data_IF_061946742406
#
_entry.id   IF_061946742406
#
_cell.length_a   1.000
_cell.length_b   1.000
_cell.length_c   1.000
_cell.angle_alpha   90.00
_cell.angle_beta   90.00
_cell.angle_gamma   90.00
#
_symmetry.space_group_name_H-M   'P 1'
#
loop_
_entity.id
_entity.type
_entity.pdbx_description
1 polymer ?
#
# COMPACT_ATOMS: atom_id res chain seq x y z
N UNK A 1 -11.26 45.75 -12.40
CA UNK A 1 -11.57 43.76 -13.01
C UNK A 1 -10.60 43.23 -13.66
N UNK A 2 -9.14 44.02 -13.52
CA UNK A 2 -8.12 43.31 -13.72
C UNK A 2 -7.58 42.02 -12.89
N UNK A 3 -7.79 42.38 -11.61
CA UNK A 3 -7.56 41.55 -10.15
C UNK A 3 -8.17 40.04 -10.08
N UNK A 4 -9.12 40.38 -10.48
CA UNK A 4 -10.37 39.33 -10.82
C UNK A 4 -9.88 38.07 -11.76
N UNK A 5 -9.79 39.12 -12.63
CA UNK A 5 -9.02 37.61 -13.83
C UNK A 5 -7.47 36.56 -13.25
N UNK A 6 -6.47 37.48 -12.63
CA UNK A 6 -5.29 37.00 -12.07
C UNK A 6 -6.08 36.21 -11.02
N UNK A 7 -6.63 36.49 -9.97
CA UNK A 7 -7.63 35.37 -9.03
C UNK A 7 -8.38 33.87 -9.28
N UNK A 8 -8.99 34.24 -10.56
CA UNK A 8 -9.26 32.99 -11.27
C UNK A 8 -8.47 32.44 -11.95
N UNK A 9 -7.50 32.58 -12.56
CA UNK A 9 -6.64 32.22 -13.45
C UNK A 9 -5.52 31.23 -12.19
N UNK A 10 -5.14 31.98 -11.44
CA UNK A 10 -4.53 30.69 -10.22
C UNK A 10 -4.99 29.97 -9.18
N UNK A 11 -6.55 30.15 -9.34
CA UNK A 11 -7.68 28.92 -8.89
C UNK A 11 -7.28 27.70 -9.13
N UNK A 12 -7.69 27.75 -10.77
CA UNK A 12 -7.58 26.66 -11.41
C UNK A 12 -6.91 25.40 -11.01
N UNK A 13 -5.27 25.85 -11.55
CA UNK A 13 -4.22 24.64 -11.28
C UNK A 13 -4.68 24.15 -10.02
N UNK A 14 -4.85 24.06 -8.73
CA UNK A 14 -4.69 24.08 -7.54
C UNK A 14 -6.63 23.23 -7.56
N UNK A 15 -7.53 23.63 -8.03
CA UNK A 15 -8.93 22.50 -8.15
C UNK A 15 -8.88 21.70 -9.40
N UNK A 16 -7.72 21.55 -10.58
CA UNK A 16 -7.52 20.38 -11.64
C UNK A 16 -6.59 19.50 -10.29
N UNK A 17 -5.88 19.91 -9.81
CA UNK A 17 -4.90 18.66 -9.14
C UNK A 17 -5.84 17.78 -7.62
N UNK A 18 -6.50 18.99 -7.31
CA UNK A 18 -7.62 18.18 -6.21
C UNK A 18 -8.55 17.19 -6.74
N UNK A 19 -8.71 17.71 -7.98
CA UNK A 19 -9.68 16.54 -8.61
C UNK A 19 -9.05 15.70 -9.39
N UNK A 20 -7.86 15.62 -9.60
CA UNK A 20 -7.06 14.54 -10.14
C UNK A 20 -6.70 13.32 -9.04
N UNK A 21 -6.18 13.99 -7.63
CA UNK A 21 -6.18 13.34 -6.47
C UNK A 21 -7.33 12.76 -6.69
N UNK A 22 -8.88 13.17 -6.24
CA UNK A 22 -9.87 13.24 -6.35
C UNK A 22 -10.52 11.68 -6.80
N UNK A 23 -10.06 12.00 -8.31
CA UNK A 23 -10.47 10.62 -9.19
C UNK A 23 -9.56 9.69 -9.00
N UNK A 24 -8.49 9.74 -8.68
CA UNK A 24 -7.23 8.44 -8.20
C UNK A 24 -7.86 7.25 -7.12
N UNK A 25 -8.25 8.31 -5.94
CA UNK A 25 -8.56 7.99 -4.57
C UNK A 25 -9.38 7.46 -5.16
N UNK A 26 -10.38 8.05 -5.56
CA UNK A 26 -11.97 6.71 -5.76
C UNK A 26 -11.81 5.34 -7.10
N UNK A 27 -10.91 5.40 -7.87
CA UNK A 27 -10.17 4.54 -8.47
C UNK A 27 -9.78 3.44 -8.25
N UNK A 28 -8.47 3.53 -6.74
CA UNK A 28 -8.12 2.72 -6.43
C UNK A 28 -8.94 2.19 -5.23
N UNK A 29 -9.96 2.38 -4.91
CA UNK A 29 -10.96 1.90 -4.03
C UNK A 29 -12.33 1.19 -4.24
N UNK A 30 -11.53 0.89 -5.42
CA UNK A 30 -13.33 0.59 -6.39
C UNK A 30 -13.34 -0.81 -7.26
N UNK A 31 -12.61 -1.44 -7.54
CA UNK A 31 -11.88 -2.47 -8.47
C UNK A 31 -12.55 -4.14 -7.39
N UNK A 32 -14.34 -3.99 -7.70
CA UNK A 32 -15.02 -4.97 -6.45
C UNK A 32 -14.54 -5.87 -6.96
N UNK A 33 -14.24 -6.85 -6.15
CA UNK A 33 -13.73 -8.27 -6.09
C UNK A 33 -14.77 -8.81 -5.84
N UNK A 34 -15.87 -9.06 -6.92
CA UNK A 34 -17.18 -9.78 -6.54
C UNK A 34 -17.51 -10.82 -7.85
N UNK A 35 -17.13 -12.14 -8.31
CA UNK A 35 -17.15 -12.94 -8.81
C UNK A 35 -16.59 -14.33 -8.98
N UNK A 36 -16.65 -15.45 -7.94
CA UNK A 36 -16.12 -16.46 -8.08
C UNK A 36 -15.05 -16.29 -6.86
N UNK A 37 -15.57 -15.84 -5.57
CA UNK A 37 -14.28 -15.33 -4.63
C UNK A 37 -13.68 -16.22 -3.66
N UNK A 38 -14.00 -17.37 -3.95
CA UNK A 38 -12.98 -18.26 -2.98
C UNK A 38 -11.89 -18.68 -4.00
N UNK A 39 -11.83 -19.08 -4.52
CA UNK A 39 -10.24 -19.35 -5.36
C UNK A 39 -9.74 -18.17 -6.13
N UNK A 40 -10.66 -17.45 -6.16
CA UNK A 40 -10.00 -16.02 -6.34
C UNK A 40 -9.12 -15.26 -5.27
N UNK A 41 -9.73 -15.61 -4.54
CA UNK A 41 -9.19 -15.52 -2.77
C UNK A 41 -7.84 -15.95 -2.89
N UNK A 42 -8.15 -17.01 -2.96
CA UNK A 42 -6.79 -18.10 -2.65
C UNK A 42 -5.73 -17.97 -4.01
N UNK A 43 -5.90 -17.43 -4.76
CA UNK A 43 -5.05 -16.79 -5.99
C UNK A 43 -4.70 -15.63 -5.76
N UNK A 44 -5.68 -14.66 -5.13
CA UNK A 44 -4.90 -13.33 -4.42
C UNK A 44 -3.85 -13.57 -3.61
N UNK A 45 -4.14 -14.46 -2.51
CA UNK A 45 -3.51 -14.73 -1.49
C UNK A 45 -1.64 -15.17 -1.62
N UNK A 46 -2.00 -16.24 -2.58
CA UNK A 46 -0.86 -16.57 -3.23
C UNK A 46 -0.19 -15.88 -3.19
N UNK A 47 -0.75 -14.15 -4.69
CA UNK A 47 0.25 -13.49 -5.25
C UNK A 47 0.60 -12.54 -4.31
N UNK A 48 -0.43 -12.27 -2.75
CA UNK A 48 0.11 -11.10 -1.91
C UNK A 48 1.27 -11.83 -0.98
N UNK A 49 1.57 -13.47 -0.97
CA UNK A 49 2.83 -14.13 -0.28
C UNK A 49 4.14 -14.01 -1.22
N UNK A 50 3.41 -14.02 -2.35
CA UNK A 50 5.01 -13.77 -3.19
C UNK A 50 5.65 -12.79 -3.50
N UNK A 51 4.30 -11.75 -3.05
CA UNK A 51 4.44 -9.82 -2.82
C UNK A 51 5.70 -9.78 -1.60
N UNK A 52 4.60 -10.14 -0.48
CA UNK A 52 5.66 -9.76 0.62
C UNK A 52 7.01 -10.93 0.54
N UNK A 53 7.38 -12.04 0.12
CA UNK A 53 8.80 -12.43 -0.18
C UNK A 53 9.63 -11.34 -1.00
N UNK A 54 9.12 -11.38 -2.14
CA UNK A 54 9.52 -10.03 -3.49
C UNK A 54 10.33 -8.94 -2.17
N UNK A 55 9.29 -8.23 -1.86
CA UNK A 55 9.62 -6.98 -1.14
C UNK A 55 10.58 -7.38 0.17
N UNK A 56 10.57 -8.21 0.80
CA UNK A 56 11.61 -8.99 1.86
C UNK A 56 12.59 -9.42 1.48
N UNK A 57 12.74 -9.58 0.01
CA UNK A 57 14.05 -9.83 -0.78
C UNK A 57 14.84 -8.28 -1.20
N UNK A 58 13.92 -7.56 -1.64
CA UNK A 58 14.14 -6.21 -1.92
C UNK A 58 14.26 -5.41 -1.07
N UNK A 59 13.97 -5.35 -0.05
CA UNK A 59 14.28 -4.54 1.41
C UNK A 59 15.96 -4.85 1.58
N UNK A 60 15.77 -6.17 1.93
CA UNK A 60 17.42 -6.93 2.40
C UNK A 60 18.51 -6.82 1.30
N UNK A 61 18.43 -6.57 -0.20
CA UNK A 61 19.18 -6.48 -1.52
C UNK A 61 19.42 -4.65 -1.05
N UNK A 62 18.41 -4.12 -1.17
CA UNK A 62 18.32 -2.55 -0.85
C UNK A 62 19.16 -1.92 0.30
N UNK A 63 19.45 -2.60 1.71
CA UNK A 63 19.54 -2.40 3.01
C UNK A 63 21.04 -2.91 2.19
N UNK A 64 21.66 -4.28 2.06
CA UNK A 64 22.90 -4.33 1.94
C UNK A 64 23.95 -3.79 1.09
N UNK A 65 23.21 -3.13 -0.09
CA UNK A 65 23.95 -2.00 -0.99
C UNK A 65 23.98 -0.78 -0.30
N UNK A 66 25.21 -0.26 -0.28
CA UNK A 66 25.98 0.75 0.22
C UNK A 66 25.89 1.86 -0.94
N UNK A 67 25.88 1.52 -2.11
CA UNK A 67 26.34 2.92 -2.77
C UNK A 67 25.02 3.18 -3.83
N UNK A 68 23.79 2.83 -3.03
CA UNK A 68 22.35 3.12 -3.46
C UNK A 68 22.41 4.56 -3.44
N UNK A 69 22.10 5.43 -4.60
CA UNK A 69 21.28 7.09 -3.87
C UNK A 69 19.81 6.86 -3.56
N UNK A 70 19.77 7.69 -2.69
CA UNK A 70 18.36 7.91 -1.87
C UNK A 70 18.02 6.27 -1.16
N UNK A 71 19.21 5.73 -0.68
CA UNK A 71 18.72 4.46 -0.01
C UNK A 71 17.93 4.48 0.90
N UNK A 72 17.98 5.64 2.16
CA UNK A 72 16.50 5.71 2.94
C UNK A 72 15.42 5.55 2.22
N UNK A 73 15.26 6.55 1.78
CA UNK A 73 13.47 6.87 0.75
C UNK A 73 13.20 5.71 0.30
N UNK A 74 14.17 4.62 -0.70
CA UNK A 74 13.73 3.33 -1.45
C UNK A 74 13.60 2.52 0.19
N UNK A 75 13.85 2.42 0.93
CA UNK A 75 13.57 1.36 2.31
C UNK A 75 12.42 1.74 3.36
N UNK A 76 12.76 3.42 3.07
CA UNK A 76 10.79 3.55 3.31
C UNK A 76 9.86 3.14 2.39
N UNK A 77 9.94 3.51 0.99
CA UNK A 77 8.91 3.26 0.07
C UNK A 77 8.77 1.20 0.49
N UNK A 78 9.69 0.85 0.89
CA UNK A 78 9.40 -0.57 0.18
C UNK A 78 8.74 -0.78 1.97
N UNK A 79 8.93 -0.28 2.83
CA UNK A 79 8.50 -0.06 4.45
C UNK A 79 7.07 0.09 4.20
N UNK A 80 6.73 1.09 3.32
CA UNK A 80 5.26 1.17 2.81
C UNK A 80 4.59 0.18 2.36
N UNK A 81 5.33 0.13 1.31
CA UNK A 81 4.98 -1.00 0.40
C UNK A 81 4.10 -2.68 0.84
N UNK A 82 5.13 -2.81 2.08
CA UNK A 82 4.71 -4.16 2.71
C UNK A 82 4.10 -3.96 3.60
N UNK A 83 3.81 -2.84 4.41
CA UNK A 83 2.85 -2.57 5.17
C UNK A 83 1.01 -2.40 4.94
N UNK A 84 1.14 -2.04 3.76
CA UNK A 84 -0.01 -2.24 2.44
C UNK A 84 -0.32 -3.76 2.26
N UNK A 85 0.57 -4.48 1.49
CA UNK A 85 0.61 -5.73 0.91
C UNK A 85 -0.51 -6.62 2.72
N UNK A 86 0.85 -6.82 3.63
CA UNK A 86 -0.05 -7.47 4.83
C UNK A 86 -1.84 -6.78 5.20
N UNK A 87 -2.05 -5.56 4.94
CA UNK A 87 -3.21 -4.75 5.30
C UNK A 87 -3.96 -5.33 4.03
N UNK A 88 -3.63 -5.90 3.09
CA UNK A 88 -4.34 -6.55 1.67
C UNK A 88 -4.93 -8.13 2.47
N UNK A 89 -3.41 -8.62 2.98
CA UNK A 89 -3.64 -9.91 3.44
C UNK A 89 -4.59 -10.04 4.50
N UNK A 90 -4.72 -9.11 5.81
CA UNK A 90 -5.59 -9.32 6.87
C UNK A 90 -7.08 -8.91 6.14
N UNK A 91 -7.23 -8.25 5.19
CA UNK A 91 -8.55 -8.16 4.65
C UNK A 91 -9.34 -9.14 4.14
N UNK A 92 -8.36 -10.33 3.38
CA UNK A 92 -8.42 -11.58 2.40
C UNK A 92 -8.91 -12.67 3.91
N UNK A 93 -8.05 -12.47 4.64
CA UNK A 93 -8.13 -13.64 6.24
C UNK A 93 -9.04 -13.73 6.72
N UNK A 94 -9.85 -12.55 6.37
CA UNK A 94 -10.52 -11.63 7.60
C UNK A 94 -9.82 -11.61 9.10
N UNK A 95 -8.67 -11.47 9.21
CA UNK A 95 -8.15 -10.83 10.28
C UNK A 95 -8.38 -9.52 10.64
N UNK A 96 -8.26 -9.26 12.06
CA UNK A 96 -8.94 -7.69 13.11
C UNK A 96 -7.36 -6.87 11.84
N UNK A 97 -7.88 -5.43 11.07
CA UNK A 97 -6.85 -4.92 10.80
C UNK A 97 -6.77 -3.53 11.76
N UNK A 98 -5.44 -3.40 12.19
CA UNK A 98 -5.24 -2.16 13.03
C UNK A 98 -6.09 -0.89 11.71
N UNK A 99 -5.51 -0.09 12.74
CA UNK A 99 -5.05 1.61 12.09
C UNK A 99 -4.42 1.24 10.91
N UNK A 100 -4.79 2.74 9.98
CA UNK A 100 -3.85 2.80 8.85
C UNK A 100 -2.59 2.67 8.88
N UNK A 101 -1.76 2.20 8.23
CA UNK A 101 0.02 2.21 8.20
C UNK A 101 0.63 3.97 7.50
N UNK A 102 1.68 3.91 8.60
CA UNK A 102 2.51 3.06 8.44
C UNK A 102 2.71 2.42 9.72
N UNK A 103 3.01 1.28 10.55
CA UNK A 103 2.81 0.35 11.40
C UNK A 103 4.67 0.45 12.50
N UNK A 104 4.72 0.88 13.50
CA UNK A 104 5.89 0.40 14.73
C UNK A 104 6.23 -1.26 14.50
N UNK A 105 7.49 -1.33 14.35
CA UNK A 105 7.94 -2.50 14.34
C UNK A 105 6.98 -3.65 14.78
N UNK A 106 6.54 -3.57 16.36
CA UNK A 106 6.19 -3.96 17.14
C UNK A 106 4.94 -4.76 16.82
N UNK A 107 3.82 -3.71 16.02
CA UNK A 107 2.90 -4.14 15.68
C UNK A 107 2.42 -4.87 13.95
N UNK A 108 3.71 -4.18 13.49
CA UNK A 108 4.26 -5.32 12.51
C UNK A 108 4.07 -7.10 12.20
N UNK A 109 5.19 -6.91 14.10
CA UNK A 109 5.58 -8.52 14.16
C UNK A 109 3.89 -9.10 14.72
N UNK A 110 3.19 -8.54 15.34
CA UNK A 110 2.35 -9.15 15.61
C UNK A 110 1.10 -9.33 14.46
N UNK A 111 0.75 -8.79 13.63
CA UNK A 111 0.15 -9.03 12.64
C UNK A 111 0.60 -9.99 11.81
N UNK A 112 1.90 -9.96 11.31
CA UNK A 112 2.09 -11.14 10.94
C UNK A 112 2.21 -12.50 12.12
N UNK A 113 2.05 -12.43 13.04
CA UNK A 113 2.08 -13.50 13.65
C UNK A 113 0.44 -14.75 13.58
N UNK A 114 -0.21 -12.79 13.60
CA UNK A 114 -1.78 -12.92 13.26
C UNK A 114 -2.02 -13.66 12.06
N UNK A 115 -1.31 -13.05 11.18
CA UNK A 115 -1.69 -13.91 9.53
C UNK A 115 -1.32 -15.62 9.80
N UNK A 116 -0.05 -15.79 10.22
CA UNK A 116 0.41 -16.99 10.29
C UNK A 116 -0.84 -17.76 10.73
N UNK A 117 -1.02 -17.71 11.87
CA UNK A 117 -2.13 -18.05 12.83
C UNK A 117 -3.60 -18.30 11.93
N UNK A 118 -3.97 -17.62 11.13
CA UNK A 118 -4.70 -17.59 10.38
C UNK A 118 -4.60 -18.23 8.72
N UNK A 119 -3.37 -18.59 8.92
CA UNK A 119 -2.88 -20.15 7.98
C UNK A 119 -2.07 -19.27 6.64
N UNK A 120 -1.81 -17.90 7.15
CA UNK A 120 -0.79 -17.62 5.94
C UNK A 120 0.57 -17.90 6.39
N UNK A 121 1.36 -18.80 5.34
CA UNK A 121 3.13 -19.40 5.82
C UNK A 121 3.84 -18.83 4.71
N UNK A 122 4.68 -18.14 4.49
CA UNK A 122 5.68 -17.35 3.91
C UNK A 122 7.20 -17.09 3.96
#
# INVERSE_FOLDING_TARGET
MRILLWVLLSAVPAAVFRMGWALLHRWSTGHGWRRNDNAAAERSLELLVADLRRLEDEFRRTEAASDLPYRGARLQALSLAYDDTLRLCCRLLDVPEPERPPWPPVTRLQIEAELARAGLDW
#
